data_IF_253980120213
#
_entry.id   IF_253980120213
#
_cell.length_a   1.000
_cell.length_b   1.000
_cell.length_c   1.000
_cell.angle_alpha   90.00
_cell.angle_beta   90.00
_cell.angle_gamma   90.00
#
_symmetry.space_group_name_H-M   'P 1'
#
loop_
_entity.id
_entity.type
_entity.pdbx_description
1 polymer ?
#
# COMPACT_ATOMS: atom_id res chain seq x y z
N UNK A 1 10.93 -16.48 -1.51
CA UNK A 1 11.43 -17.13 -0.55
C UNK A 1 10.97 -16.28 0.88
N UNK A 2 10.24 -17.26 2.14
CA UNK A 2 9.54 -16.32 3.15
C UNK A 2 9.69 -17.44 4.53
N UNK A 3 10.24 -17.09 5.08
CA UNK A 3 10.33 -17.57 6.79
C UNK A 3 11.21 -19.13 6.29
N UNK A 4 12.34 -19.09 5.06
CA UNK A 4 12.60 -20.84 5.14
C UNK A 4 11.83 -21.46 3.96
N UNK A 5 10.52 -20.94 3.43
CA UNK A 5 9.31 -21.51 2.48
C UNK A 5 9.50 -21.04 1.20
N UNK A 6 9.71 -21.64 0.51
CA UNK A 6 9.77 -21.45 -0.89
C UNK A 6 8.31 -21.30 -1.44
N UNK A 7 8.25 -20.14 -1.47
CA UNK A 7 6.83 -19.55 -2.11
C UNK A 7 6.67 -19.12 -3.50
N UNK A 8 5.41 -20.39 -3.99
CA UNK A 8 4.53 -20.21 -5.16
C UNK A 8 3.49 -19.33 -5.13
N UNK A 9 3.10 -18.78 -6.63
CA UNK A 9 2.36 -17.97 -6.44
C UNK A 9 1.99 -18.60 -8.25
N UNK A 10 0.38 -18.85 -8.62
CA UNK A 10 0.46 -19.48 -9.47
C UNK A 10 0.23 -18.34 -10.62
N UNK A 11 0.31 -17.81 -11.54
CA UNK A 11 0.11 -16.60 -12.54
C UNK A 11 -0.99 -16.21 -12.31
N UNK A 12 -2.25 -17.28 -12.36
CA UNK A 12 -3.67 -16.80 -12.26
C UNK A 12 -3.93 -16.18 -10.70
N UNK A 13 -3.03 -16.34 -9.94
CA UNK A 13 -3.15 -15.72 -8.67
C UNK A 13 -2.61 -14.51 -8.11
N UNK A 14 -1.75 -14.17 -9.05
CA UNK A 14 -1.12 -12.48 -9.61
C UNK A 14 -1.33 -11.53 -9.59
N UNK A 15 -3.44 -11.89 -9.51
CA UNK A 15 -4.05 -10.29 -9.36
C UNK A 15 -3.85 -9.64 -11.12
N UNK A 16 -3.61 -10.11 -12.30
CA UNK A 16 -2.88 -9.32 -13.18
C UNK A 16 -4.13 -8.77 -14.05
N UNK A 17 -4.32 -7.65 -13.85
CA UNK A 17 -5.90 -6.52 -14.61
C UNK A 17 -5.40 -7.00 -15.89
N UNK A 18 -6.03 -7.40 -16.83
CA UNK A 18 -6.13 -6.95 -18.29
C UNK A 18 -7.28 -6.70 -19.07
N UNK A 19 -7.59 -6.01 -20.21
CA UNK A 19 -8.56 -5.65 -21.04
C UNK A 19 -9.53 -7.23 -21.22
N UNK A 20 -10.78 -7.43 -21.44
CA UNK A 20 -11.91 -8.47 -21.68
C UNK A 20 -11.08 -9.33 -22.53
N UNK A 21 -11.21 -8.64 -24.10
CA UNK A 21 -10.54 -9.08 -24.87
C UNK A 21 -8.80 -10.24 -24.72
N UNK A 22 -8.25 -9.45 -23.46
CA UNK A 22 -6.79 -10.24 -23.55
C UNK A 22 -6.70 -11.20 -22.08
N UNK A 23 -7.73 -10.81 -21.48
CA UNK A 23 -7.81 -11.81 -20.50
C UNK A 23 -7.64 -13.26 -20.17
N UNK A 24 -7.69 -13.89 -21.27
CA UNK A 24 -7.16 -15.34 -21.41
C UNK A 24 -5.42 -15.59 -21.95
N UNK A 25 -4.85 -14.38 -22.16
CA UNK A 25 -3.95 -14.21 -22.74
C UNK A 25 -2.41 -14.86 -21.64
N UNK A 26 -2.03 -15.82 -21.52
CA UNK A 26 -1.44 -16.28 -20.51
C UNK A 26 0.03 -15.82 -20.91
N UNK A 27 0.62 -15.39 -22.43
CA UNK A 27 2.14 -15.29 -22.49
C UNK A 27 1.61 -13.35 -22.20
N UNK A 28 0.85 -12.89 -21.75
CA UNK A 28 0.75 -11.12 -21.64
C UNK A 28 0.72 -11.30 -20.10
N UNK A 29 0.08 -12.24 -19.23
CA UNK A 29 -0.17 -12.30 -17.89
C UNK A 29 1.66 -13.13 -17.17
N UNK A 30 2.09 -13.76 -17.91
CA UNK A 30 3.56 -13.77 -17.38
C UNK A 30 4.37 -12.73 -17.45
N UNK A 31 4.56 -12.25 -18.75
CA UNK A 31 5.19 -10.88 -19.15
C UNK A 31 5.45 -9.69 -18.31
N UNK A 32 3.61 -9.28 -17.56
CA UNK A 32 3.40 -8.32 -16.77
C UNK A 32 4.22 -8.82 -15.25
N UNK A 33 3.70 -9.95 -15.14
CA UNK A 33 4.16 -10.75 -13.86
C UNK A 33 5.54 -10.33 -14.01
N UNK A 34 6.45 -11.09 -14.66
CA UNK A 34 7.95 -10.63 -15.09
C UNK A 34 8.73 -9.14 -15.06
N UNK A 35 7.50 -7.78 -15.21
CA UNK A 35 8.07 -6.92 -14.94
C UNK A 35 8.07 -6.16 -13.12
N UNK A 36 7.24 -7.15 -12.65
CA UNK A 36 7.18 -6.51 -11.33
C UNK A 36 8.74 -7.66 -10.33
N UNK A 37 9.64 -8.31 -11.08
CA UNK A 37 10.91 -8.74 -10.40
C UNK A 37 11.58 -7.34 -9.64
N UNK A 38 11.78 -8.16 -8.27
CA UNK A 38 12.38 -6.88 -7.62
C UNK A 38 11.16 -6.14 -6.93
N UNK A 39 9.75 -6.28 -6.88
CA UNK A 39 8.87 -5.92 -6.29
C UNK A 39 8.57 -7.06 -4.76
N UNK A 40 8.41 -6.50 -3.75
CA UNK A 40 8.14 -7.18 -2.71
C UNK A 40 6.30 -7.32 -2.74
N UNK A 41 5.72 -8.62 -3.01
CA UNK A 41 4.41 -8.40 -3.37
C UNK A 41 3.59 -9.01 -1.76
N UNK A 42 2.31 -8.71 -1.09
CA UNK A 42 1.84 -9.37 -0.16
C UNK A 42 0.63 -10.65 -0.93
N UNK A 43 1.15 -11.40 -0.12
CA UNK A 43 0.45 -12.70 -0.59
C UNK A 43 -0.77 -13.64 0.71
N UNK A 44 -1.66 -13.97 0.75
CA UNK A 44 -2.09 -15.29 1.44
C UNK A 44 -2.32 -16.46 1.11
N UNK A 45 -1.27 -17.15 2.62
CA UNK A 45 -1.24 -18.46 2.08
C UNK A 45 -2.53 -19.38 1.64
N UNK A 46 -2.29 -20.22 0.84
CA UNK A 46 -3.57 -21.02 0.36
C UNK A 46 -3.62 -22.66 0.69
N UNK A 47 -1.86 -23.06 0.93
CA UNK A 47 -1.66 -24.27 1.10
C UNK A 47 -0.10 -24.34 1.43
N UNK A 48 -0.01 -24.95 2.55
CA UNK A 48 1.18 -25.13 3.08
C UNK A 48 1.63 -26.63 2.94
N UNK A 49 2.96 -27.11 2.47
CA UNK A 49 3.38 -28.24 2.55
C UNK A 49 5.03 -28.18 3.54
N UNK A 50 4.49 -28.92 4.79
CA UNK A 50 5.96 -28.67 5.34
C UNK A 50 7.39 -29.81 5.22
N UNK A 51 6.56 -30.79 4.22
CA UNK A 51 7.40 -31.61 4.51
C UNK A 51 8.12 -31.48 2.69
N UNK A 52 8.16 -30.53 1.95
CA UNK A 52 8.67 -29.94 0.80
C UNK A 52 9.30 -28.68 1.12
N UNK A 53 8.91 -27.91 2.52
CA UNK A 53 9.11 -26.73 2.58
C UNK A 53 8.54 -25.73 1.86
N UNK A 54 7.71 -26.22 1.04
CA UNK A 54 6.74 -25.17 0.06
C UNK A 54 5.32 -24.24 0.22
N UNK A 55 5.27 -23.37 -0.31
CA UNK A 55 3.92 -22.92 0.13
C UNK A 55 3.41 -22.23 -1.37
N UNK A 56 2.17 -22.62 -1.44
CA UNK A 56 1.14 -22.37 -2.47
C UNK A 56 0.42 -21.13 -1.98
N UNK A 57 0.34 -19.69 -2.85
CA UNK A 57 -0.20 -18.28 -2.19
C UNK A 57 -0.94 -17.71 -3.37
N UNK A 58 -1.63 -16.39 -3.04
CA UNK A 58 -2.32 -15.84 -3.98
C UNK A 58 -2.19 -14.17 -3.64
N UNK A 59 -1.42 -13.38 -4.57
CA UNK A 59 -1.65 -12.29 -4.54
C UNK A 59 -2.87 -11.67 -4.85
N UNK A 60 -4.00 -12.34 -5.44
CA UNK A 60 -5.12 -12.12 -5.72
C UNK A 60 -6.07 -12.09 -4.60
N UNK A 61 -5.81 -12.74 -3.19
CA UNK A 61 -6.88 -12.77 -2.43
C UNK A 61 -5.74 -11.61 -1.25
N UNK A 62 -5.17 -11.45 -1.06
CA UNK A 62 -4.49 -10.40 -0.64
C UNK A 62 -4.98 -8.89 -0.94
N UNK A 63 -4.94 -8.96 -2.35
CA UNK A 63 -5.59 -7.79 -3.16
C UNK A 63 -6.73 -7.41 -2.67
N UNK A 64 -7.59 -8.30 -3.00
CA UNK A 64 -8.60 -8.37 -2.21
C UNK A 64 -9.40 -8.17 -1.01
N UNK A 65 -8.55 -8.79 0.03
CA UNK A 65 -8.59 -8.28 1.67
C UNK A 65 -7.99 -6.98 1.69
N UNK A 66 -7.19 -6.24 1.04
CA UNK A 66 -7.12 -4.73 0.95
C UNK A 66 -7.89 -3.83 0.82
N UNK A 67 -8.37 -4.16 -0.41
CA UNK A 67 -9.58 -3.57 -1.30
C UNK A 67 -10.63 -3.71 0.06
N UNK A 68 -10.96 -4.62 0.30
CA UNK A 68 -11.94 -4.26 1.54
C UNK A 68 -11.72 -4.02 2.93
N UNK A 69 -10.40 -3.83 3.35
CA UNK A 69 -9.90 -3.16 4.98
C UNK A 69 -9.83 -1.41 4.03
N UNK A 70 -9.61 -1.42 2.91
CA UNK A 70 -9.29 0.20 2.79
C UNK A 70 -10.07 1.00 1.99
N UNK A 71 -10.68 0.16 0.88
CA UNK A 71 -11.79 1.19 0.27
C UNK A 71 -13.42 0.96 0.60
N UNK A 72 -13.75 0.16 1.45
CA UNK A 72 -15.30 -0.28 1.77
C UNK A 72 -14.93 0.26 3.64
N UNK A 73 -16.16 0.66 3.96
CA UNK A 73 -16.21 0.53 5.27
C UNK A 73 -16.44 -0.44 5.75
N UNK A 74 -15.86 -0.05 7.07
CA UNK A 74 -15.42 -1.27 8.43
C UNK A 74 -16.78 -1.78 8.93
N UNK A 75 -17.24 -0.47 9.28
CA UNK A 75 -18.53 -0.60 10.35
C UNK A 75 -19.98 0.50 9.32
N UNK A 76 -20.81 0.08 9.67
CA UNK A 76 -22.15 0.36 8.71
C UNK A 76 -21.84 2.30 9.26
N UNK A 77 -22.14 2.34 8.28
CA UNK A 77 -22.21 4.25 8.70
C UNK A 77 -20.75 4.88 8.43
N UNK A 78 -19.78 4.05 8.83
CA UNK A 78 -18.65 5.19 9.03
C UNK A 78 -18.32 5.01 7.13
N UNK A 79 -17.20 5.78 7.24
CA UNK A 79 -16.64 6.54 6.07
C UNK A 79 -15.64 5.03 5.45
N UNK A 80 -15.16 4.95 4.39
CA UNK A 80 -13.82 4.36 4.15
C UNK A 80 -12.35 4.57 4.77
N UNK A 81 -11.38 4.04 4.80
CA UNK A 81 -10.52 4.52 5.25
C UNK A 81 -9.61 5.37 3.82
N UNK A 82 -9.55 5.23 3.08
CA UNK A 82 -9.28 5.85 1.40
C UNK A 82 -10.25 6.16 1.11
N UNK A 83 -10.55 7.26 0.71
CA UNK A 83 -11.41 8.15 0.03
C UNK A 83 -10.30 8.87 -1.33
N UNK A 84 -11.46 9.67 -2.12
CA UNK A 84 -11.18 10.48 -3.21
C UNK A 84 -10.50 11.77 -2.37
N UNK A 85 -9.27 12.67 -2.58
CA UNK A 85 -8.74 12.84 -1.82
C UNK A 85 -7.54 12.44 -1.05
N UNK A 86 -7.37 11.28 -0.37
CA UNK A 86 -6.64 10.97 0.27
C UNK A 86 -5.17 10.92 -0.36
N UNK A 87 -4.12 11.19 0.48
CA UNK A 87 -2.42 11.11 0.11
C UNK A 87 -2.35 9.53 0.40
N UNK A 88 -1.76 8.87 0.26
CA UNK A 88 -1.41 7.19 0.25
C UNK A 88 0.37 7.22 -0.60
N UNK A 89 0.74 6.17 0.13
CA UNK A 89 2.37 5.55 -0.69
C UNK A 89 1.76 4.75 -1.67
N UNK A 90 2.19 4.52 -2.58
CA UNK A 90 1.53 3.69 -3.99
C UNK A 90 3.25 2.93 -4.34
N UNK A 91 2.95 1.43 -3.91
CA UNK A 91 3.95 0.54 -4.65
C UNK A 91 4.40 0.64 -6.03
N UNK A 92 5.52 0.73 -6.72
CA UNK A 92 6.14 0.66 -7.83
C UNK A 92 5.59 -0.76 -8.79
N UNK A 93 5.03 -1.03 -9.47
CA UNK A 93 4.64 -2.47 -9.69
C UNK A 93 5.71 -2.31 -11.24
N UNK A 94 5.55 -1.26 -12.22
CA UNK A 94 6.42 -1.39 -13.07
C UNK A 94 6.50 -0.16 -13.34
N UNK A 95 7.83 -0.09 -13.66
CA UNK A 95 8.25 1.29 -15.05
C UNK A 95 8.53 0.99 -16.23
N UNK A 96 7.58 2.39 -16.77
CA UNK A 96 8.37 2.32 -18.39
C UNK A 96 8.76 3.52 -18.78
N UNK A 97 9.62 4.15 -19.55
CA UNK A 97 9.45 5.54 -20.25
C UNK A 97 8.58 6.49 -19.63
N UNK A 98 7.73 6.57 -19.77
CA UNK A 98 6.38 7.59 -19.37
C UNK A 98 5.20 7.05 -18.48
N UNK A 99 5.04 5.91 -18.40
CA UNK A 99 3.93 5.19 -17.11
C UNK A 99 4.89 4.39 -16.30
N UNK A 100 4.32 4.89 -15.11
CA UNK A 100 4.30 3.61 -13.82
C UNK A 100 3.12 2.76 -14.12
N UNK A 101 2.83 1.53 -13.31
CA UNK A 101 2.00 0.74 -12.89
C UNK A 101 2.28 0.86 -11.58
N UNK A 102 1.51 1.65 -10.64
CA UNK A 102 0.91 1.21 -9.57
C UNK A 102 0.07 0.46 -8.35
N UNK A 103 0.87 0.09 -7.33
CA UNK A 103 -0.41 -0.26 -6.51
C UNK A 103 -0.32 0.39 -4.75
N UNK A 104 -2.16 0.63 -5.19
CA UNK A 104 -2.19 1.84 -3.88
C UNK A 104 -3.28 0.33 -2.80
N UNK A 105 -2.69 -0.04 -1.96
CA UNK A 105 -3.47 -0.85 -1.14
C UNK A 105 -4.68 -1.54 -1.75
N UNK A 106 -4.38 -2.49 -2.58
CA UNK A 106 -4.56 -3.37 -3.05
C UNK A 106 -5.47 -3.12 -4.63
N UNK A 107 -5.74 -2.24 -4.83
CA UNK A 107 -6.51 -1.75 -6.27
C UNK A 107 -4.71 -1.42 -7.30
N UNK A 108 -4.77 -1.42 -8.49
CA UNK A 108 -3.46 -1.59 -9.52
C UNK A 108 -4.42 0.06 -10.35
N UNK A 109 -3.28 0.86 -10.76
CA UNK A 109 -3.51 2.12 -11.53
C UNK A 109 -2.13 2.34 -12.04
N UNK A 110 -2.47 3.09 -13.84
CA UNK A 110 -1.20 3.27 -14.29
C UNK A 110 -1.48 4.91 -13.88
N UNK A 111 -0.27 5.60 -14.29
CA UNK A 111 0.42 6.83 -14.00
C UNK A 111 0.91 7.59 -14.88
N UNK A 112 0.63 8.63 -15.34
CA UNK A 112 1.80 8.56 -16.59
C UNK A 112 3.25 10.65 -15.53
N UNK A 113 4.57 9.80 -16.24
CA UNK A 113 5.09 10.46 -15.59
C UNK A 113 5.03 12.08 -15.08
N UNK A 114 4.37 12.50 -16.03
CA UNK A 114 3.81 14.02 -16.08
C UNK A 114 2.40 14.30 -14.87
N UNK A 115 2.26 13.20 -14.36
CA UNK A 115 0.84 13.32 -13.64
C UNK A 115 1.47 13.12 -12.08
N UNK A 116 3.02 12.27 -11.80
CA UNK A 116 3.32 12.22 -10.43
C UNK A 116 4.33 13.38 -10.22
N UNK A 117 5.22 14.03 -11.18
CA UNK A 117 6.10 15.03 -10.90
C UNK A 117 5.63 16.51 -11.83
N UNK A 118 6.33 17.41 -10.66
CA UNK A 118 6.22 18.74 -11.34
C UNK A 118 7.46 18.68 -12.23
N UNK A 119 8.47 18.09 -12.41
CA UNK A 119 9.64 18.23 -13.17
C UNK A 119 9.13 17.78 -14.19
N UNK A 120 9.87 18.32 -15.59
CA UNK A 120 9.87 17.46 -17.08
C UNK A 120 10.81 16.24 -17.12
N UNK A 121 10.34 15.02 -17.25
CA UNK A 121 11.79 13.64 -17.39
C UNK A 121 11.26 13.11 -18.52
N UNK A 122 12.35 13.04 -19.26
CA UNK A 122 12.68 11.99 -20.21
C UNK A 122 12.32 10.81 -20.22
N UNK A 123 12.96 9.93 -19.11
CA UNK A 123 12.85 8.43 -18.75
C UNK A 123 12.22 8.49 -17.26
N UNK A 124 11.10 8.17 -17.15
CA UNK A 124 11.06 7.53 -15.88
C UNK A 124 11.92 6.52 -15.00
N UNK A 125 12.81 5.56 -15.59
CA UNK A 125 13.14 4.74 -15.32
C UNK A 125 14.96 5.24 -14.82
N UNK A 126 15.08 6.40 -14.73
CA UNK A 126 16.00 6.95 -14.24
C UNK A 126 15.72 7.33 -13.22
N UNK A 127 14.42 7.91 -12.27
CA UNK A 127 13.67 8.30 -11.35
C UNK A 127 13.12 7.07 -10.16
N UNK A 128 12.62 6.28 -10.85
CA UNK A 128 11.43 5.38 -10.35
C UNK A 128 11.94 4.25 -10.48
N UNK A 129 12.52 3.16 -9.74
CA UNK A 129 12.47 1.92 -9.62
C UNK A 129 11.30 0.63 -9.19
N UNK A 130 11.41 -0.27 -9.88
CA UNK A 130 10.76 -1.07 -9.22
C UNK A 130 10.67 -1.90 -8.02
N UNK A 131 9.61 -2.26 -6.84
CA UNK A 131 9.66 -2.13 -5.87
C UNK A 131 9.66 -0.40 -4.82
N UNK A 132 9.90 0.50 -5.23
CA UNK A 132 9.86 1.65 -4.71
C UNK A 132 8.73 2.14 -4.40
N UNK A 133 8.33 2.61 -3.04
CA UNK A 133 7.41 3.71 -2.98
C UNK A 133 6.99 5.14 -3.29
N UNK A 134 5.47 5.65 -4.22
CA UNK A 134 6.10 7.33 -4.05
C UNK A 134 4.42 7.85 -3.42
N UNK A 135 4.93 8.86 -3.05
CA UNK A 135 3.31 9.26 -2.53
C UNK A 135 2.56 9.97 -3.80
N UNK A 136 1.07 9.45 -3.72
CA UNK A 136 0.02 9.79 -4.33
C UNK A 136 -1.36 10.53 -4.03
N UNK A 137 -2.00 11.17 -4.45
CA UNK A 137 -3.39 11.42 -4.48
C UNK A 137 -4.66 10.55 -4.88
N UNK A 138 -5.27 10.13 -4.83
CA UNK A 138 -6.28 9.49 -5.45
C UNK A 138 -6.88 10.51 -5.80
N UNK A 139 -7.24 10.68 -6.73
CA UNK A 139 -7.96 11.41 -7.38
C UNK A 139 -9.57 11.34 -7.67
N UNK A 140 -9.66 9.78 -8.02
CA UNK A 140 -10.89 9.78 -8.60
C UNK A 140 -10.97 7.78 -8.14
N UNK A 141 -11.87 7.71 -7.80
CA UNK A 141 -12.48 6.07 -6.96
C UNK A 141 -13.79 5.84 -7.72
N UNK A 142 -13.96 4.43 -8.91
CA UNK A 142 -15.16 4.36 -9.61
C UNK A 142 -15.05 2.68 -9.31
N UNK A 143 -16.56 3.03 -9.36
CA UNK A 143 -17.22 1.02 -9.23
C UNK A 143 -17.72 1.21 -10.39
N UNK A 144 -17.34 -0.10 -11.44
CA UNK A 144 -18.10 -0.61 -12.17
C UNK A 144 -18.24 -2.28 -12.11
N UNK A 145 -19.14 -2.30 -12.25
CA UNK A 145 -19.50 -4.12 -12.41
C UNK A 145 -18.96 -4.99 -11.23
N UNK A 146 -18.91 -4.50 -9.75
CA UNK A 146 -18.43 -4.76 -8.71
C UNK A 146 -17.45 -4.48 -8.45
N UNK A 147 -16.44 -4.20 -9.43
CA UNK A 147 -14.66 -3.75 -9.24
C UNK A 147 -14.34 -2.07 -9.15
N UNK A 148 -13.91 -2.07 -8.23
CA UNK A 148 -12.73 -0.91 -7.78
C UNK A 148 -11.93 -1.08 -8.97
N UNK A 149 -12.05 0.90 -9.45
CA UNK A 149 -10.68 1.11 -9.87
C UNK A 149 -10.17 2.63 -9.37
N UNK A 150 -9.33 3.30 -9.27
CA UNK A 150 -8.55 4.65 -9.12
C UNK A 150 -7.99 5.32 -9.97
N UNK A 151 -7.59 6.15 -10.01
CA UNK A 151 -6.83 7.45 -10.89
C UNK A 151 -6.47 7.92 -9.74
N UNK A 152 -4.73 8.26 -9.72
CA UNK A 152 -3.82 8.91 -8.89
C UNK A 152 -3.58 10.22 -9.62
N UNK A 153 -2.80 10.85 -8.90
CA UNK A 153 -2.10 12.27 -9.27
C UNK A 153 -1.00 12.26 -7.87
N UNK A 154 0.18 12.88 -8.64
CA UNK A 154 1.41 13.27 -7.52
C UNK A 154 1.61 14.52 -7.48
N UNK A 155 1.33 15.67 -8.58
CA UNK A 155 1.83 16.62 -9.46
C UNK A 155 1.79 17.92 -8.60
N UNK A 156 0.46 17.28 -7.60
CA UNK A 156 0.05 18.60 -6.76
C UNK A 156 1.21 18.06 -5.13
N UNK A 157 1.45 17.00 -5.12
CA UNK A 157 2.48 16.67 -3.78
C UNK A 157 3.38 17.27 -3.89
N UNK A 158 4.35 18.32 -2.59
CA UNK A 158 5.86 18.20 -2.95
C UNK A 158 6.05 17.38 -1.71
N UNK A 159 6.92 16.19 -2.28
CA UNK A 159 7.41 14.97 -1.95
C UNK A 159 8.92 15.67 -1.09
N UNK A 160 9.01 16.77 -1.06
CA UNK A 160 10.05 17.09 0.14
C UNK A 160 9.57 17.68 1.32
N UNK A 161 7.95 18.49 1.32
CA UNK A 161 7.34 18.65 2.51
C UNK A 161 6.37 17.40 3.36
N UNK A 162 6.82 17.30 4.79
CA UNK A 162 5.95 16.19 5.43
C UNK A 162 4.47 17.17 5.32
N UNK A 163 3.79 16.19 5.54
CA UNK A 163 1.98 16.91 5.78
C UNK A 163 2.22 16.72 7.06
N UNK A 164 1.81 18.07 7.54
CA UNK A 164 1.67 18.25 9.02
C UNK A 164 0.42 17.32 9.32
N UNK A 165 0.01 16.67 10.59
CA UNK A 165 -1.20 15.79 11.02
C UNK A 165 -1.90 17.08 11.45
N UNK A 166 -3.39 16.77 11.63
CA UNK A 166 -3.93 17.13 11.91
C UNK A 166 -4.28 16.78 12.95
N UNK A 167 -4.29 17.93 14.36
CA UNK A 167 -5.07 17.48 15.83
C UNK A 167 -6.04 16.46 15.85
N UNK A 168 -6.51 15.23 15.91
CA UNK A 168 -7.67 14.37 16.38
C UNK A 168 -7.37 13.82 14.42
N UNK A 169 -6.95 14.01 13.44
CA UNK A 169 -6.75 13.40 12.64
C UNK A 169 -6.72 11.74 12.27
N UNK A 170 -7.23 11.53 11.56
CA UNK A 170 -7.00 9.82 11.63
C UNK A 170 -6.29 9.72 10.34
N UNK A 171 -5.38 8.49 10.66
CA UNK A 171 -3.91 8.45 9.48
C UNK A 171 -4.03 6.80 10.07
N UNK A 172 -3.40 6.07 8.52
CA UNK A 172 -3.10 4.59 8.55
C UNK A 172 -1.50 5.09 8.33
N UNK A 173 -0.89 4.13 9.19
CA UNK A 173 0.57 3.88 8.74
C UNK A 173 0.95 2.72 9.41
N UNK A 174 2.00 2.18 8.96
CA UNK A 174 2.92 1.04 9.00
C UNK A 174 3.81 1.21 10.33
N UNK A 175 4.23 0.17 11.17
CA UNK A 175 4.78 0.07 12.21
C UNK A 175 6.28 -0.37 11.78
N UNK A 176 7.54 1.01 12.12
CA UNK A 176 8.99 0.43 11.63
C UNK A 176 9.61 -0.05 12.75
N UNK A 177 9.00 0.11 13.48
CA UNK A 177 10.06 0.00 14.89
C UNK A 177 9.14 0.04 16.66
N UNK A 178 9.82 -0.54 17.53
CA UNK A 178 8.96 -0.68 19.05
C UNK A 178 10.26 -0.68 19.76
N UNK A 179 10.56 0.69 20.74
CA UNK A 179 11.54 1.04 21.48
C UNK A 179 11.06 1.10 23.15
N UNK A 180 11.40 1.21 24.05
CA UNK A 180 10.49 1.92 24.94
C UNK A 180 9.47 1.93 25.38
N UNK A 181 8.82 1.21 24.99
CA UNK A 181 7.26 1.18 25.15
C UNK A 181 6.74 2.85 23.88
N UNK A 182 7.45 2.94 23.27
CA UNK A 182 7.37 3.98 22.07
C UNK A 182 7.18 2.94 20.81
N UNK A 183 5.83 3.06 20.04
CA UNK A 183 5.59 2.76 18.75
C UNK A 183 6.11 3.84 17.63
N UNK A 184 7.34 3.71 16.65
CA UNK A 184 7.46 4.15 16.00
C UNK A 184 6.93 3.78 14.39
N UNK A 185 5.96 4.68 14.15
CA UNK A 185 5.12 4.72 12.66
C UNK A 185 5.48 5.61 11.60
N UNK A 186 5.69 4.94 10.41
CA UNK A 186 5.69 5.78 9.43
C UNK A 186 4.01 5.90 8.98
N UNK A 187 3.77 7.17 8.54
CA UNK A 187 2.17 7.39 7.90
C UNK A 187 2.70 7.49 6.32
N UNK A 188 1.39 7.40 5.94
CA UNK A 188 0.99 6.84 4.67
C UNK A 188 1.28 8.73 4.12
N UNK A 189 0.84 9.69 4.74
CA UNK A 189 0.99 11.22 4.68
C UNK A 189 2.56 10.92 4.31
N UNK A 190 3.04 10.27 5.13
CA UNK A 190 4.90 10.74 4.85
C UNK A 190 5.26 10.98 5.43
N UNK A 191 4.25 11.36 6.65
CA UNK A 191 4.68 11.60 8.02
C UNK A 191 5.35 10.88 9.21
N UNK A 192 6.39 11.18 10.03
CA UNK A 192 6.61 10.02 10.83
C UNK A 192 5.51 10.40 12.43
N UNK A 193 5.37 9.18 12.56
CA UNK A 193 4.47 9.42 13.90
C UNK A 193 5.27 8.54 15.18
N UNK A 194 4.78 8.62 16.42
CA UNK A 194 5.08 8.10 17.51
C UNK A 194 4.13 8.05 18.41
N UNK A 195 3.56 6.20 18.69
CA UNK A 195 2.47 6.08 19.35
C UNK A 195 2.60 5.59 21.33
N UNK A 196 2.29 6.21 21.90
CA UNK A 196 2.70 6.02 23.70
C UNK A 196 1.29 4.70 23.90
N UNK A 197 0.67 4.29 23.43
CA UNK A 197 -0.38 3.41 23.75
C UNK A 197 -1.40 3.48 22.90
N UNK A 198 -1.65 2.09 23.00
CA UNK A 198 -3.08 1.55 22.48
C UNK A 198 -4.07 1.63 22.79
N UNK A 199 -5.05 1.26 21.73
CA UNK A 199 -6.93 1.71 22.62
C UNK A 199 -7.24 0.14 23.11
N UNK A 200 -6.85 -0.27 22.40
CA UNK A 200 -7.30 -2.24 22.05
C UNK A 200 -5.48 -2.87 23.14
N UNK A 201 -5.64 -3.05 24.14
CA UNK A 201 -4.67 -3.82 25.07
C UNK A 201 -4.02 -4.89 24.47
N UNK A 202 -5.71 -5.49 23.75
CA UNK A 202 -5.37 -7.52 23.33
C UNK A 202 -4.37 -7.35 22.28
N UNK A 203 -4.36 -6.28 21.46
CA UNK A 203 -4.11 -6.17 20.09
C UNK A 203 -2.69 -5.30 19.92
N UNK A 204 -1.12 -6.02 20.72
CA UNK A 204 -0.22 -5.30 20.38
C UNK A 204 0.26 -5.07 19.28
N UNK A 205 0.83 -3.63 18.39
CA UNK A 205 1.37 -3.93 17.02
C UNK A 205 2.79 -4.63 17.13
N UNK A 206 3.26 -5.30 16.07
CA UNK A 206 4.54 -5.15 15.78
C UNK A 206 5.11 -4.74 14.75
N UNK A 207 6.46 -5.13 14.34
CA UNK A 207 6.97 -4.43 13.42
C UNK A 207 6.08 -4.94 12.01
N UNK A 208 6.55 -3.80 11.25
CA UNK A 208 5.47 -4.44 9.81
C UNK A 208 3.98 -4.05 10.13
N UNK A 209 3.78 -4.27 10.80
CA UNK A 209 1.80 -4.01 11.13
C UNK A 209 1.17 -2.74 10.34
N UNK A 210 0.53 -3.11 9.70
CA UNK A 210 -0.50 -1.89 9.65
C UNK A 210 -1.52 -1.36 10.13
N UNK A 211 -1.53 0.02 11.00
CA UNK A 211 -2.32 0.52 12.29
C UNK A 211 -3.10 2.03 11.73
N UNK A 212 -3.95 1.81 12.23
CA UNK A 212 -4.84 3.19 12.63
C UNK A 212 -4.46 4.36 13.74
N UNK A 213 -3.94 4.96 13.55
CA UNK A 213 -2.87 6.00 14.30
C UNK A 213 -3.97 6.98 14.28
N UNK A 214 -3.91 7.84 15.33
CA UNK A 214 -4.85 9.11 15.71
C UNK A 214 -4.00 9.92 16.06
N UNK A 215 -3.86 11.49 15.78
CA UNK A 215 -2.54 12.46 15.67
C UNK A 215 -3.46 13.01 16.96
N UNK A 216 -3.01 13.28 18.34
CA UNK A 216 -3.25 14.00 19.34
C UNK A 216 -2.58 15.51 19.25
N UNK A 217 -1.17 15.60 18.39
CA UNK A 217 -0.31 16.67 19.02
C UNK A 217 0.94 16.48 17.48
N UNK A 218 0.85 17.66 17.27
CA UNK A 218 1.98 17.52 16.19
C UNK A 218 3.33 18.25 16.73
N UNK A 219 4.83 17.28 16.58
CA UNK A 219 5.98 18.38 17.13
C UNK A 219 6.20 19.04 16.08
N UNK A 220 6.07 20.32 16.22
CA UNK A 220 6.96 20.70 14.70
C UNK A 220 8.22 20.97 14.51
N UNK A 221 9.14 20.97 15.74
CA UNK A 221 10.18 20.63 15.57
C UNK A 221 10.97 20.02 15.50
N UNK A 222 10.41 18.65 15.63
CA UNK A 222 10.72 17.39 14.88
C UNK A 222 10.32 16.76 13.57
N UNK A 223 9.51 17.58 13.26
CA UNK A 223 8.31 16.71 12.69
C UNK A 223 7.73 15.49 12.52
N UNK A 224 6.98 15.32 13.80
CA UNK A 224 6.45 14.05 14.24
C UNK A 224 5.42 14.46 14.55
N UNK A 225 4.70 13.61 14.37
CA UNK A 225 3.55 13.59 14.48
C UNK A 225 2.82 12.68 16.40
N UNK A 226 2.20 12.93 17.24
CA UNK A 226 2.38 11.99 18.41
C UNK A 226 0.90 11.61 18.54
N UNK A 227 0.85 10.71 19.25
CA UNK A 227 -0.78 10.11 19.10
C UNK A 227 -0.66 8.37 19.42
N UNK A 228 -2.14 8.15 19.05
CA UNK A 228 -2.32 6.72 19.88
C UNK A 228 -2.69 5.87 18.56
N UNK A 229 -2.29 4.56 18.67
CA UNK A 229 -2.92 3.59 17.93
C UNK A 229 -4.63 3.25 18.58
N UNK A 230 -5.29 3.00 17.26
CA UNK A 230 -6.79 3.01 17.75
C UNK A 230 -7.15 1.39 17.37
N UNK A 231 -6.20 0.64 16.38
CA UNK A 231 -6.32 -0.73 15.75
C UNK A 231 -5.43 -0.81 15.12
N UNK A 232 -4.98 -2.44 15.48
CA UNK A 232 -4.28 -2.83 14.26
C UNK A 232 -4.84 -3.25 13.37
N UNK A 233 -4.82 -3.19 11.85
CA UNK A 233 -5.23 -3.31 10.89
C UNK A 233 -4.58 -4.79 9.92
N UNK A 234 -3.43 -4.65 10.11
CA UNK A 234 -3.05 -5.90 9.69
C UNK A 234 -2.00 -6.50 10.55
N UNK A 235 -1.64 -7.79 10.56
CA UNK A 235 -0.78 -8.21 11.47
C UNK A 235 0.12 -8.56 10.37
N UNK A 236 1.53 -8.52 10.26
CA UNK A 236 2.88 -8.66 9.77
C UNK A 236 3.21 -10.47 10.31
N UNK A 237 2.57 -11.11 9.82
CA UNK A 237 2.63 -12.98 10.34
C UNK A 237 4.05 -13.60 9.51
#
# INVERSE_FOLDING_TARGET
DYQGYRVMIPVTEMNIILSEQDEGDMTKKIRITSNMIGCEIDFIVLKLDTATHSVVASRKKAMEKKVQNFYRPQVEGEAPLIQEGSVVEARILAVTEHLLRLECFGLECFARVFELAQAWMADAREHYRVGDTTLVRIHKIQEAGGKLSITVEGKSLDHTTCYACKKQGKYIGTVTGIHDGLIFIRLQVGTNAIAHSVEDRQLLPRKKDDVYFICTRMDEEKEVAIGIISRVIRSAR
#
